data_IF_774349446801
#
_entry.id   IF_774349446801
#
_cell.length_a   1.000
_cell.length_b   1.000
_cell.length_c   1.000
_cell.angle_alpha   90.00
_cell.angle_beta   90.00
_cell.angle_gamma   90.00
#
_symmetry.space_group_name_H-M   'P 1'
#
loop_
_entity.id
_entity.type
_entity.pdbx_description
1 polymer ?
#
# COMPACT_ATOMS: atom_id res chain seq x y z
N UNK A 1 -3.88 33.90 8.31
CA UNK A 1 -3.82 33.03 9.29
C UNK A 1 -2.87 32.13 9.09
N UNK A 2 -2.19 31.86 10.00
CA UNK A 2 -1.70 30.56 9.54
C UNK A 2 -2.19 29.23 9.44
N UNK A 3 -1.38 28.29 8.98
CA UNK A 3 -2.13 26.72 8.60
C UNK A 3 -2.66 26.05 10.22
N UNK A 4 -1.04 26.55 11.04
CA UNK A 4 -1.37 25.63 12.35
C UNK A 4 -2.15 26.14 13.32
N UNK A 5 -2.76 27.74 13.15
CA UNK A 5 -3.84 28.27 13.66
C UNK A 5 -5.61 27.60 13.16
N UNK A 6 -5.63 27.75 12.05
CA UNK A 6 -6.31 26.87 11.18
C UNK A 6 -6.67 25.63 11.67
N UNK A 7 -5.50 24.58 12.19
CA UNK A 7 -5.90 23.26 12.63
C UNK A 7 -6.20 23.58 13.48
N UNK A 8 -5.77 24.25 14.71
CA UNK A 8 -5.83 23.75 16.21
C UNK A 8 -7.60 24.83 16.61
N UNK A 9 -7.96 25.58 15.44
CA UNK A 9 -9.42 25.60 15.42
C UNK A 9 -10.26 25.08 15.03
N UNK A 10 -9.86 23.91 14.31
CA UNK A 10 -10.51 22.57 13.55
C UNK A 10 -10.79 21.66 14.04
N UNK A 11 -10.20 21.30 15.48
CA UNK A 11 -9.61 20.45 16.34
C UNK A 11 -11.40 20.07 16.77
N UNK A 12 -11.48 19.05 17.41
CA UNK A 12 -12.96 18.75 17.63
C UNK A 12 -14.50 18.84 16.38
N UNK A 13 -13.81 19.90 15.41
CA UNK A 13 -14.81 19.86 14.40
C UNK A 13 -14.44 19.75 12.55
N UNK A 14 -13.46 18.88 12.91
CA UNK A 14 -13.10 17.84 11.39
C UNK A 14 -14.25 16.99 11.08
N UNK A 15 -14.99 16.65 11.53
CA UNK A 15 -16.47 15.65 11.14
C UNK A 15 -17.50 16.66 10.26
N UNK A 16 -17.82 17.81 10.90
CA UNK A 16 -18.63 18.69 9.75
C UNK A 16 -17.45 19.69 8.90
N UNK A 17 -16.40 19.94 9.04
CA UNK A 17 -15.48 20.15 8.19
C UNK A 17 -15.58 19.26 6.94
N UNK A 18 -14.95 17.92 7.12
CA UNK A 18 -15.19 16.98 5.93
C UNK A 18 -16.40 16.75 5.46
N UNK A 19 -17.06 16.62 6.06
CA UNK A 19 -18.86 16.55 5.55
C UNK A 19 -19.08 18.16 4.87
N UNK A 20 -18.81 18.92 4.76
CA UNK A 20 -18.94 20.25 4.09
C UNK A 20 -18.15 20.05 3.24
N UNK A 21 -17.01 20.01 2.98
CA UNK A 21 -15.51 20.53 1.83
C UNK A 21 -15.31 19.19 1.07
N UNK A 22 -15.69 18.15 1.69
CA UNK A 22 -15.56 17.01 0.97
C UNK A 22 -16.36 15.60 1.56
N UNK A 23 -17.69 16.08 0.33
CA UNK A 23 -19.10 15.47 0.49
C UNK A 23 -19.05 13.81 0.28
N UNK A 24 -18.43 13.56 -0.51
CA UNK A 24 -17.78 11.89 -0.84
C UNK A 24 -17.10 11.19 0.46
N UNK A 25 -16.43 11.81 1.10
CA UNK A 25 -15.91 11.21 2.65
C UNK A 25 -17.33 10.70 3.91
N UNK A 26 -18.56 11.05 3.71
CA UNK A 26 -19.93 10.97 4.50
C UNK A 26 -20.00 10.55 4.44
N UNK A 27 -19.95 8.91 3.81
CA UNK A 27 -20.04 7.17 4.50
C UNK A 27 -19.02 6.76 5.11
N UNK A 28 -17.59 7.70 5.08
CA UNK A 28 -16.30 7.24 5.90
C UNK A 28 -16.77 7.55 7.01
N UNK A 29 -17.34 9.22 7.30
CA UNK A 29 -17.63 9.75 8.57
C UNK A 29 -18.61 9.00 9.54
N UNK A 30 -20.04 8.32 8.56
CA UNK A 30 -21.09 7.18 9.59
C UNK A 30 -20.20 6.06 10.02
N UNK A 31 -19.15 5.38 9.30
CA UNK A 31 -18.34 4.42 9.68
C UNK A 31 -17.81 4.25 10.20
N UNK A 32 -17.09 5.61 10.62
CA UNK A 32 -15.85 5.36 11.13
C UNK A 32 -15.69 4.90 12.65
N UNK A 33 -14.36 4.08 12.79
CA UNK A 33 -13.56 3.49 11.96
C UNK A 33 -13.50 2.54 10.98
N UNK A 34 -14.81 2.17 10.69
CA UNK A 34 -14.80 1.17 9.95
C UNK A 34 -14.56 1.54 8.50
N UNK A 35 -13.86 0.50 7.93
CA UNK A 35 -13.76 0.70 6.38
C UNK A 35 -14.56 1.20 5.60
N UNK A 36 -14.40 1.42 4.05
CA UNK A 36 -15.14 1.94 3.34
C UNK A 36 -14.76 1.90 1.75
N UNK A 37 -15.46 1.83 0.46
CA UNK A 37 -15.00 2.56 -0.43
C UNK A 37 -13.49 3.42 -0.43
N UNK A 38 -12.81 3.22 -0.71
CA UNK A 38 -12.20 4.58 -1.16
C UNK A 38 -12.50 5.90 -2.11
N UNK A 39 -13.15 6.99 -1.71
CA UNK A 39 -13.62 8.12 -2.58
C UNK A 39 -12.91 8.93 -3.59
N UNK A 40 -11.53 8.18 -3.91
CA UNK A 40 -10.42 8.52 -4.75
C UNK A 40 -10.53 7.32 -5.59
N UNK A 41 -10.20 6.14 -5.28
CA UNK A 41 -10.03 5.08 -6.48
C UNK A 41 -10.91 3.92 -6.61
N UNK A 42 -12.26 4.13 -5.39
CA UNK A 42 -12.93 3.04 -5.27
C UNK A 42 -12.67 1.91 -4.73
N UNK A 43 -13.23 0.73 -5.04
CA UNK A 43 -12.56 -0.77 -4.69
C UNK A 43 -13.84 -0.75 -3.12
N UNK A 44 -13.60 -1.68 -2.30
CA UNK A 44 -14.47 -1.98 -1.43
C UNK A 44 -14.82 -1.74 0.26
N UNK A 45 -12.96 -1.40 0.59
CA UNK A 45 -13.30 -1.46 1.87
C UNK A 45 -11.60 -1.00 1.90
N UNK A 46 -11.32 -0.11 0.78
CA UNK A 46 -9.93 0.83 1.31
C UNK A 46 -9.66 1.82 1.75
N UNK A 47 -10.57 1.98 2.31
CA UNK A 47 -9.95 3.72 3.03
C UNK A 47 -11.37 3.84 4.35
N UNK A 48 -10.24 4.21 5.72
CA UNK A 48 -11.04 4.47 7.03
C UNK A 48 -10.44 6.32 7.58
N UNK A 49 -11.33 6.77 7.96
CA UNK A 49 -11.20 7.90 8.75
C UNK A 49 -10.47 6.97 10.40
N UNK A 50 -9.52 7.68 10.72
CA UNK A 50 -8.82 7.52 11.84
C UNK A 50 -9.88 7.54 12.96
N UNK A 51 -9.40 7.02 14.66
CA UNK A 51 -10.63 6.88 15.61
C UNK A 51 -10.74 8.18 16.01
N UNK A 52 -9.31 9.11 16.41
CA UNK A 52 -9.40 10.89 16.71
C UNK A 52 -9.68 11.43 15.35
N UNK A 53 -10.22 11.24 14.06
CA UNK A 53 -10.42 12.19 12.99
C UNK A 53 -10.95 13.32 13.37
N UNK A 54 -12.04 13.11 14.29
CA UNK A 54 -12.46 15.00 14.48
C UNK A 54 -11.47 15.78 15.51
N UNK A 55 -10.69 15.18 15.76
CA UNK A 55 -9.65 16.52 16.60
C UNK A 55 -8.38 16.37 15.34
N UNK A 56 -7.79 15.42 14.50
CA UNK A 56 -7.00 15.47 13.85
C UNK A 56 -7.69 15.48 12.03
N UNK A 57 -8.41 15.41 12.06
CA UNK A 57 -8.88 15.12 10.58
C UNK A 57 -8.37 14.47 9.52
N UNK A 58 -7.23 13.15 10.22
CA UNK A 58 -7.18 12.38 9.42
C UNK A 58 -7.94 10.86 9.14
N UNK A 59 -6.69 10.11 8.43
CA UNK A 59 -7.48 9.10 8.02
C UNK A 59 -6.40 8.19 6.72
N UNK A 60 -6.53 6.88 7.05
CA UNK A 60 -6.16 6.29 5.93
C UNK A 60 -6.39 5.49 4.60
N UNK A 61 -5.68 5.37 3.27
CA UNK A 61 -6.62 4.20 2.54
C UNK A 61 -5.68 3.06 2.45
N UNK A 62 -5.71 2.37 1.99
CA UNK A 62 -4.92 0.85 1.62
C UNK A 62 -3.29 1.01 0.45
N UNK A 63 -4.80 2.06 -0.38
CA UNK A 63 -3.43 2.06 -2.04
C UNK A 63 -2.98 3.47 -1.74
N UNK A 64 -3.99 4.31 -0.97
CA UNK A 64 -3.29 5.71 -1.88
C UNK A 64 -2.50 6.66 -0.44
N UNK A 65 -2.68 6.03 1.05
CA UNK A 65 -1.86 5.67 2.21
C UNK A 65 -2.13 6.78 3.08
N UNK A 66 -1.24 7.14 4.05
CA UNK A 66 -2.21 7.75 4.96
C UNK A 66 -2.27 9.51 5.11
N UNK A 67 -3.45 9.68 5.38
CA UNK A 67 -3.70 11.53 5.44
C UNK A 67 -3.70 11.88 6.64
N UNK A 68 -2.46 12.50 7.17
CA UNK A 68 -2.19 12.69 8.85
C UNK A 68 -3.04 13.86 9.43
N UNK A 69 -3.49 14.07 8.73
CA UNK A 69 -4.29 15.44 9.31
C UNK A 69 -5.33 15.73 8.09
N UNK A 70 -6.52 17.18 8.62
CA UNK A 70 -7.56 17.65 7.98
C UNK A 70 -6.92 17.92 6.66
N UNK A 71 -5.64 19.04 6.28
CA UNK A 71 -5.63 19.30 5.18
C UNK A 71 -4.86 18.37 4.04
N UNK A 72 -3.91 17.46 4.91
CA UNK A 72 -3.84 16.21 3.40
C UNK A 72 -5.00 15.43 3.17
N UNK A 73 -6.04 15.16 3.84
CA UNK A 73 -7.09 14.67 3.48
C UNK A 73 -7.79 15.41 2.22
N UNK A 74 -8.29 16.72 2.78
CA UNK A 74 -8.70 17.28 1.68
C UNK A 74 -8.26 17.67 0.29
N UNK A 75 -6.90 17.58 0.58
CA UNK A 75 -5.74 17.96 -0.48
C UNK A 75 -6.26 16.76 -1.00
N UNK A 76 -6.30 15.97 -0.76
CA UNK A 76 -6.45 14.22 -1.51
C UNK A 76 -7.24 13.91 -2.25
N UNK A 77 -8.63 14.66 -1.27
CA UNK A 77 -10.11 13.70 -1.37
C UNK A 77 -10.44 14.27 -2.83
N UNK A 78 -10.12 16.01 -2.54
CA UNK A 78 -10.61 16.76 -3.48
C UNK A 78 -9.90 17.36 -4.69
N UNK A 79 -8.87 16.76 -5.08
CA UNK A 79 -7.21 17.33 -5.28
C UNK A 79 -7.25 18.53 -5.91
N UNK A 80 -7.19 19.18 -4.43
CA UNK A 80 -6.50 20.51 -4.03
C UNK A 80 -5.55 20.42 -3.62
N UNK A 81 -5.01 21.93 -4.03
CA UNK A 81 -3.10 21.93 -3.97
C UNK A 81 -3.82 23.10 -2.19
N UNK A 82 -2.25 23.24 -1.52
CA UNK A 82 -2.41 23.56 -0.43
C UNK A 82 -3.43 24.65 -0.24
N UNK A 83 -2.90 26.01 -0.95
CA UNK A 83 -3.36 27.10 -1.57
C UNK A 83 -4.85 27.24 -1.26
N UNK A 84 -5.41 26.51 -2.13
CA UNK A 84 -7.04 26.20 -2.39
C UNK A 84 -7.74 25.18 -0.62
N UNK A 85 -6.76 24.61 -0.39
CA UNK A 85 -7.53 23.84 1.04
C UNK A 85 -7.29 25.32 2.13
N UNK A 86 -6.56 25.88 2.33
CA UNK A 86 -5.96 26.62 2.79
C UNK A 86 -7.08 27.55 2.89
N UNK A 87 -7.43 28.08 1.68
CA UNK A 87 -8.07 29.39 1.85
C UNK A 87 -9.66 28.86 2.38
N UNK A 88 -10.38 27.60 1.70
CA UNK A 88 -11.74 27.23 1.82
C UNK A 88 -11.81 26.78 3.09
N UNK A 89 -10.99 25.82 4.24
CA UNK A 89 -10.78 26.09 5.37
C UNK A 89 -10.64 27.55 6.30
N UNK A 90 -10.05 28.52 5.94
CA UNK A 90 -10.19 29.81 6.15
C UNK A 90 -11.90 30.51 6.29
N UNK A 91 -12.26 30.35 5.33
CA UNK A 91 -13.54 30.80 4.73
C UNK A 91 -14.66 30.20 6.05
N UNK A 92 -14.13 28.61 5.80
CA UNK A 92 -15.23 27.87 6.54
C UNK A 92 -14.96 28.40 8.06
N UNK A 93 -13.89 28.86 8.21
CA UNK A 93 -13.62 28.80 9.81
C UNK A 93 -13.72 30.17 10.27
N UNK A 94 -13.89 31.29 9.36
CA UNK A 94 -13.91 32.24 9.65
C UNK A 94 -15.19 33.48 8.98
N UNK A 95 -15.55 32.79 8.20
CA UNK A 95 -16.53 33.50 7.21
C UNK A 95 -17.87 32.64 7.70
N UNK A 96 -18.22 31.32 7.45
CA UNK A 96 -18.97 30.75 7.11
C UNK A 96 -19.66 30.72 8.88
N UNK A 97 -19.87 30.93 10.03
CA UNK A 97 -20.31 30.98 10.97
C UNK A 97 -20.41 29.79 11.34
N UNK A 98 -19.09 29.18 12.26
CA UNK A 98 -19.44 27.86 13.14
C UNK A 98 -19.84 27.75 13.89
N UNK A 99 -20.31 28.80 14.65
CA UNK A 99 -21.39 29.16 16.19
C UNK A 99 -22.69 28.46 15.25
N UNK A 100 -22.92 28.11 13.91
CA UNK A 100 -24.09 27.19 13.72
C UNK A 100 -24.01 25.65 13.69
N UNK A 101 -23.12 25.14 14.01
CA UNK A 101 -22.39 23.90 13.96
C UNK A 101 -22.65 23.65 15.14
N UNK A 102 -23.39 22.58 15.27
CA UNK A 102 -24.04 21.95 16.20
C UNK A 102 -22.49 21.76 17.51
N UNK A 103 -22.80 21.67 18.88
CA UNK A 103 -21.77 21.04 19.47
C UNK A 103 -21.12 19.71 19.65
N UNK A 104 -19.90 19.27 18.96
CA UNK A 104 -19.86 18.08 19.05
C UNK A 104 -19.62 17.09 20.35
N UNK A 105 -19.86 16.05 20.74
CA UNK A 105 -19.85 15.59 21.71
C UNK A 105 -18.40 14.92 21.52
N UNK A 106 -17.36 15.04 22.64
CA UNK A 106 -16.08 15.18 22.23
C UNK A 106 -16.17 13.03 23.12
N UNK A 107 -15.66 12.19 21.68
CA UNK A 107 -15.21 11.10 21.89
C UNK A 107 -13.72 11.11 22.36
N UNK A 108 -13.41 10.17 23.53
CA UNK A 108 -12.24 9.78 24.11
C UNK A 108 -11.39 10.15 23.01
N UNK A 109 -10.35 10.98 23.30
CA UNK A 109 -8.91 11.42 22.61
C UNK A 109 -8.38 9.95 22.93
N UNK A 110 -8.01 9.38 21.84
CA UNK A 110 -7.11 8.56 21.43
C UNK A 110 -5.73 8.68 21.53
N UNK A 111 -4.96 8.43 22.98
CA UNK A 111 -3.84 9.13 22.87
C UNK A 111 -2.79 8.48 21.77
N UNK A 112 -1.96 9.29 21.22
CA UNK A 112 -0.93 8.59 20.78
C UNK A 112 -0.28 7.37 21.22
N UNK A 113 0.01 6.26 20.20
CA UNK A 113 0.67 4.71 20.78
C UNK A 113 1.64 4.75 21.81
N UNK A 114 1.00 4.67 23.04
CA UNK A 114 2.72 4.90 24.00
C UNK A 114 3.52 3.78 23.75
N UNK A 115 4.79 3.73 24.23
CA UNK A 115 5.71 2.68 24.32
C UNK A 115 4.83 0.99 24.03
N UNK A 116 4.32 0.85 25.15
CA UNK A 116 3.22 -0.34 25.76
C UNK A 116 2.83 -0.62 24.44
N UNK A 117 2.04 0.11 23.40
CA UNK A 117 1.18 -0.08 22.77
C UNK A 117 2.02 -0.41 21.15
N UNK A 118 3.55 0.01 21.36
CA UNK A 118 4.46 -0.42 20.34
C UNK A 118 4.80 -1.95 20.17
N UNK A 119 4.93 -2.77 21.87
CA UNK A 119 5.31 -3.71 22.26
C UNK A 119 4.22 -4.84 22.23
N UNK A 120 2.98 -4.46 22.76
CA UNK A 120 2.18 -5.07 22.17
C UNK A 120 2.15 -5.80 20.43
N UNK A 121 2.36 -4.44 19.49
CA UNK A 121 2.41 -4.66 18.17
C UNK A 121 3.50 -5.58 17.64
N UNK A 122 4.78 -5.16 18.75
CA UNK A 122 5.48 -6.04 18.09
C UNK A 122 5.81 -7.79 18.36
N UNK A 123 4.88 -7.88 19.49
CA UNK A 123 4.65 -8.82 19.97
C UNK A 123 3.36 -10.19 19.35
N UNK A 124 2.84 -9.44 18.80
CA UNK A 124 2.04 -9.72 18.10
C UNK A 124 2.53 -10.22 16.47
N UNK A 125 3.49 -9.30 16.15
CA UNK A 125 4.27 -9.39 14.83
C UNK A 125 4.91 -10.64 15.07
N UNK A 126 5.67 -10.61 16.17
CA UNK A 126 7.24 -11.81 16.66
C UNK A 126 6.31 -12.98 16.87
N UNK A 127 4.99 -13.50 17.26
CA UNK A 127 3.69 -14.39 17.62
C UNK A 127 3.44 -14.96 15.98
N UNK A 128 3.32 -14.27 14.97
CA UNK A 128 3.22 -14.56 13.68
C UNK A 128 4.28 -15.36 13.01
N UNK A 129 5.39 -14.77 13.10
CA UNK A 129 6.72 -14.75 12.89
C UNK A 129 7.12 -15.95 13.23
N UNK A 130 7.03 -16.54 14.47
CA UNK A 130 7.78 -17.71 15.06
C UNK A 130 6.56 -18.64 14.56
N UNK A 131 5.40 -18.67 14.25
CA UNK A 131 4.73 -19.87 13.52
C UNK A 131 4.82 -19.79 12.32
N UNK A 132 5.66 -19.02 11.86
CA UNK A 132 5.78 -19.20 10.30
C UNK A 132 6.90 -20.30 9.99
N UNK A 133 6.58 -20.77 8.73
CA UNK A 133 7.81 -21.92 7.92
C UNK A 133 8.50 -21.24 7.01
N UNK A 134 9.71 -21.89 6.32
CA UNK A 134 9.92 -20.97 5.30
C UNK A 134 9.69 -21.82 3.79
N UNK A 135 9.71 -21.00 2.76
CA UNK A 135 9.00 -21.32 1.70
C UNK A 135 9.13 -22.94 1.07
N UNK A 136 10.25 -23.50 1.56
CA UNK A 136 10.84 -24.50 0.82
C UNK A 136 10.48 -25.66 1.54
N UNK A 137 9.84 -25.42 3.03
CA UNK A 137 9.10 -26.11 3.25
C UNK A 137 7.96 -27.52 2.69
N UNK A 138 7.89 -28.57 3.38
CA UNK A 138 7.23 -29.49 3.14
C UNK A 138 5.58 -28.72 3.11
N UNK A 139 5.25 -27.90 4.28
CA UNK A 139 4.09 -27.45 5.03
C UNK A 139 3.52 -26.05 4.03
N UNK A 140 4.50 -25.53 3.69
CA UNK A 140 4.78 -24.40 2.63
C UNK A 140 4.05 -24.63 1.03
N UNK A 141 3.66 -25.74 0.97
CA UNK A 141 3.36 -26.28 -0.49
C UNK A 141 1.68 -25.41 -1.03
N UNK A 142 0.97 -25.02 -0.10
CA UNK A 142 0.27 -23.86 -0.51
C UNK A 142 0.41 -23.10 -1.10
N UNK A 143 1.58 -22.32 -0.39
CA UNK A 143 2.02 -20.93 -1.17
C UNK A 143 2.86 -21.52 -2.47
N UNK A 144 3.45 -22.22 -2.65
CA UNK A 144 3.94 -23.21 -3.73
C UNK A 144 2.97 -22.76 -5.10
N UNK A 145 1.99 -23.54 -4.52
CA UNK A 145 1.01 -23.51 -5.48
C UNK A 145 0.43 -22.18 -6.26
N UNK A 146 0.41 -21.40 -5.22
CA UNK A 146 -0.26 -19.99 -5.24
C UNK A 146 0.66 -19.39 -6.43
N UNK A 147 2.22 -19.27 -5.78
CA UNK A 147 2.59 -18.73 -7.32
C UNK A 147 2.62 -19.94 -8.83
N UNK A 148 2.94 -20.67 -8.39
CA UNK A 148 2.47 -21.69 -9.76
C UNK A 148 1.22 -21.18 -10.58
N UNK A 149 -0.46 -21.28 -9.77
CA UNK A 149 -1.17 -21.12 -9.63
C UNK A 149 -1.59 -19.61 -10.73
N UNK A 150 -0.86 -18.53 -10.23
CA UNK A 150 -0.86 -17.08 -10.43
C UNK A 150 0.39 -16.94 -12.05
N UNK A 151 0.64 -18.17 -12.10
CA UNK A 151 1.81 -18.55 -13.67
C UNK A 151 3.33 -17.47 -13.23
N UNK A 152 3.43 -17.48 -12.24
CA UNK A 152 5.25 -17.23 -11.60
C UNK A 152 5.71 -18.36 -12.21
N UNK A 153 6.82 -18.11 -13.22
CA UNK A 153 7.80 -18.89 -13.80
C UNK A 153 8.24 -20.24 -12.34
N UNK A 154 9.23 -20.94 -12.20
CA UNK A 154 9.52 -21.87 -11.14
C UNK A 154 10.46 -20.90 -10.47
N UNK A 155 10.32 -20.67 -9.34
CA UNK A 155 10.89 -20.15 -8.26
C UNK A 155 11.81 -20.24 -7.90
N UNK A 156 13.12 -20.25 -7.51
CA UNK A 156 14.33 -20.65 -7.02
C UNK A 156 14.25 -19.57 -6.21
N UNK A 157 13.97 -20.88 -4.88
CA UNK A 157 13.76 -20.38 -3.28
C UNK A 157 15.05 -19.86 -2.34
N UNK A 158 16.57 -20.48 -3.25
CA UNK A 158 17.71 -20.00 -2.61
C UNK A 158 18.15 -18.50 -3.24
N UNK A 159 17.25 -17.78 -3.53
CA UNK A 159 17.39 -16.13 -3.91
C UNK A 159 16.52 -15.76 -3.34
N UNK A 160 15.08 -16.70 -3.03
CA UNK A 160 14.58 -15.90 -1.52
C UNK A 160 14.86 -15.75 -0.39
N UNK A 161 15.03 -14.39 0.15
CA UNK A 161 15.12 -14.22 1.65
C UNK A 161 14.14 -15.17 2.86
N UNK A 162 14.44 -16.33 3.04
CA UNK A 162 13.61 -16.76 3.93
C UNK A 162 13.38 -16.30 5.91
N UNK A 163 14.05 -14.84 6.00
CA UNK A 163 14.01 -14.02 6.78
C UNK A 163 12.71 -13.01 6.41
N UNK A 164 12.39 -12.45 5.26
CA UNK A 164 11.73 -11.91 4.79
C UNK A 164 10.15 -12.20 4.49
N UNK A 165 10.16 -13.57 3.57
CA UNK A 165 9.11 -14.10 3.25
C UNK A 165 8.76 -15.96 3.65
N UNK A 166 7.77 -15.73 4.35
CA UNK A 166 7.70 -16.95 4.76
C UNK A 166 6.04 -17.50 4.68
N UNK A 167 5.42 -19.01 5.04
CA UNK A 167 4.58 -19.34 4.97
C UNK A 167 3.96 -19.53 6.80
N UNK A 168 2.64 -19.57 7.16
CA UNK A 168 1.68 -19.79 8.65
C UNK A 168 0.68 -20.82 7.69
N UNK A 169 0.88 -21.99 8.20
CA UNK A 169 -0.51 -22.92 7.92
C UNK A 169 -1.93 -22.60 8.29
N UNK A 170 -1.80 -22.01 9.44
CA UNK A 170 -3.45 -21.71 9.65
C UNK A 170 -3.38 -20.26 10.29
N UNK A 171 -3.41 -19.24 9.97
CA UNK A 171 -3.04 -17.53 10.06
C UNK A 171 -4.62 -17.72 10.29
N UNK A 172 -5.15 -16.62 11.63
CA UNK A 172 -6.48 -16.16 12.13
C UNK A 172 -6.57 -14.79 11.21
N UNK A 173 -7.64 -15.10 10.15
CA UNK A 173 -8.72 -13.71 9.40
C UNK A 173 -9.90 -13.53 10.08
N UNK A 174 -9.56 -11.98 10.42
CA UNK A 174 -10.37 -11.25 11.13
C UNK A 174 -11.29 -10.29 10.23
N UNK A 175 -12.36 -9.81 10.25
CA UNK A 175 -13.35 -8.66 9.69
C UNK A 175 -14.52 -8.14 10.50
N UNK A 176 -14.07 -6.52 10.69
CA UNK A 176 -14.49 -5.62 12.01
C UNK A 176 -14.08 -6.15 13.21
N UNK A 177 -13.21 -6.91 13.71
CA UNK A 177 -12.57 -7.29 14.91
C UNK A 177 -13.27 -8.76 15.09
N UNK A 178 -13.90 -9.40 14.59
CA UNK A 178 -14.58 -10.53 14.42
C UNK A 178 -13.21 -11.49 13.80
N UNK A 179 -13.54 -13.00 14.60
CA UNK A 179 -12.76 -13.83 13.72
C UNK A 179 -13.78 -14.56 12.85
N UNK A 180 -13.24 -14.67 11.30
CA UNK A 180 -14.08 -14.97 10.37
C UNK A 180 -13.45 -17.03 10.18
N UNK A 181 -12.54 -16.81 10.05
CA UNK A 181 -11.89 -17.89 10.19
C UNK A 181 -10.66 -18.01 10.22
N UNK A 182 -9.37 -19.59 9.88
CA UNK A 182 -8.26 -19.26 10.16
C UNK A 182 -7.77 -20.28 8.08
N UNK A 183 -6.78 -19.42 7.64
CA UNK A 183 -6.17 -19.71 6.03
C UNK A 183 -5.31 -19.75 6.39
N UNK A 184 -4.71 -20.88 5.49
CA UNK A 184 -3.19 -20.01 5.34
C UNK A 184 -2.45 -19.13 4.49
N UNK A 185 -1.42 -18.64 4.98
CA UNK A 185 -1.40 -17.50 4.58
C UNK A 185 0.81 -17.50 4.15
N UNK A 186 0.61 -16.44 3.38
CA UNK A 186 1.85 -15.99 2.82
C UNK A 186 2.18 -14.91 4.01
N UNK A 187 3.15 -14.91 4.80
CA UNK A 187 3.32 -13.94 5.88
C UNK A 187 4.96 -13.21 4.98
N UNK A 188 4.40 -11.87 5.19
CA UNK A 188 5.86 -11.06 3.73
C UNK A 188 6.33 -9.95 5.15
N UNK A 189 7.39 -9.69 5.62
CA UNK A 189 7.82 -8.77 6.52
C UNK A 189 8.33 -7.66 5.75
N UNK A 190 7.66 -6.13 6.45
CA UNK A 190 7.69 -5.03 5.40
C UNK A 190 9.12 -4.47 6.37
N UNK A 191 9.88 -3.62 5.71
CA UNK A 191 10.77 -2.52 6.88
C UNK A 191 10.68 -1.35 6.57
N UNK A 192 11.07 -0.62 7.89
CA UNK A 192 11.51 0.82 7.47
C UNK A 192 12.39 1.34 6.57
N UNK A 193 12.38 2.69 6.42
CA UNK A 193 13.69 3.02 5.53
C UNK A 193 15.13 2.90 5.75
N UNK A 194 15.16 2.07 7.14
CA UNK A 194 16.47 1.87 7.49
C UNK A 194 16.58 0.27 7.23
N UNK A 195 16.25 -0.66 6.74
CA UNK A 195 15.98 -1.45 6.64
C UNK A 195 15.41 -2.24 7.53
N UNK A 196 15.07 -1.88 8.95
CA UNK A 196 14.35 -2.49 10.29
C UNK A 196 13.08 -3.28 10.24
N UNK A 197 13.07 -4.58 10.19
CA UNK A 197 11.67 -5.21 10.35
C UNK A 197 10.55 -4.01 11.22
N UNK A 198 9.39 -3.81 10.52
CA UNK A 198 8.12 -2.87 11.10
C UNK A 198 7.00 -3.39 11.12
N UNK A 199 6.28 -4.47 10.05
CA UNK A 199 5.23 -5.05 9.89
C UNK A 199 5.19 -6.03 9.09
N UNK A 200 4.41 -7.18 9.27
CA UNK A 200 3.91 -7.79 8.35
C UNK A 200 2.85 -8.07 7.49
N UNK A 201 3.00 -7.96 6.19
CA UNK A 201 1.83 -8.37 4.88
C UNK A 201 1.57 -9.68 4.93
N UNK A 202 0.46 -9.63 4.47
CA UNK A 202 -0.48 -11.54 4.76
C UNK A 202 -1.24 -11.11 3.34
N UNK A 203 -0.70 -12.66 3.00
CA UNK A 203 -1.78 -12.98 1.68
C UNK A 203 -2.23 -13.92 2.41
N UNK A 204 -3.17 -14.25 2.34
CA UNK A 204 -4.61 -15.24 2.76
C UNK A 204 -4.74 -16.31 1.73
N UNK A 205 -4.75 -17.38 1.79
CA UNK A 205 -4.94 -18.68 0.70
C UNK A 205 -5.61 -19.68 0.80
N UNK A 206 -5.72 -20.40 0.02
CA UNK A 206 -6.45 -21.91 0.44
C UNK A 206 -5.28 -22.62 0.08
N UNK A 207 -5.97 -23.89 0.61
CA UNK A 207 -4.74 -25.50 0.49
C UNK A 207 -3.91 -25.14 -1.26
N UNK A 208 -5.20 -25.26 -2.13
CA UNK A 208 -5.02 -25.41 -2.87
C UNK A 208 -4.56 -23.99 -4.20
N UNK A 209 -3.63 -23.59 -3.17
CA UNK A 209 -2.99 -22.06 -3.91
C UNK A 209 -3.89 -21.03 -4.55
N UNK A 210 -5.21 -21.20 -4.45
CA UNK A 210 -5.49 -19.68 -4.66
C UNK A 210 -5.86 -18.76 -3.76
N UNK A 211 -6.40 -17.36 -4.33
CA UNK A 211 -7.00 -16.48 -2.81
C UNK A 211 -7.80 -16.82 -1.73
N UNK A 212 -7.63 -16.72 -0.94
CA UNK A 212 -8.97 -16.77 0.19
C UNK A 212 -10.19 -16.63 -0.27
N UNK A 213 -11.36 -16.92 0.18
CA UNK A 213 -12.65 -16.62 -0.54
C UNK A 213 -13.06 -15.72 0.97
N UNK A 214 -12.19 -14.63 0.97
CA UNK A 214 -12.35 -13.71 1.89
C UNK A 214 -12.53 -12.17 1.47
N UNK A 215 -13.18 -10.63 1.91
CA UNK A 215 -13.11 -9.68 1.39
C UNK A 215 -11.92 -9.08 0.88
N UNK A 216 -11.34 -9.03 1.87
CA UNK A 216 -9.63 -8.62 1.34
C UNK A 216 -8.69 -10.07 1.59
N UNK A 217 -8.37 -10.80 0.72
CA UNK A 217 -7.11 -11.77 0.69
C UNK A 217 -5.65 -11.24 1.12
N UNK A 218 -5.19 -9.93 0.94
CA UNK A 218 -4.30 -9.12 0.97
C UNK A 218 -4.05 -7.88 2.14
N UNK A 219 -3.68 -8.42 3.49
CA UNK A 219 -3.90 -7.26 4.59
C UNK A 219 -2.04 -6.53 5.54
N UNK A 220 -2.28 -5.69 5.63
CA UNK A 220 -1.19 -5.22 6.48
C UNK A 220 -1.55 -5.32 8.14
N UNK A 221 -0.66 -6.07 8.75
CA UNK A 221 -0.86 -6.22 10.09
C UNK A 221 -0.33 -4.19 10.57
N UNK A 222 -0.87 -3.76 11.95
CA UNK A 222 -0.32 -2.98 12.53
C UNK A 222 1.07 -2.58 12.63
N UNK A 223 1.99 -1.39 12.42
CA UNK A 223 3.32 -1.55 12.30
C UNK A 223 3.99 -0.87 13.63
N UNK A 224 4.76 -1.23 13.78
CA UNK A 224 5.87 -0.55 15.51
C UNK A 224 6.45 0.45 14.72
N UNK A 225 7.02 1.18 13.67
CA UNK A 225 7.74 2.12 12.90
C UNK A 225 7.11 3.54 12.47
N UNK A 226 7.43 4.66 12.49
CA UNK A 226 7.30 5.78 11.64
C UNK A 226 7.02 5.49 10.10
N UNK A 227 7.29 4.75 9.59
CA UNK A 227 7.62 4.78 8.26
C UNK A 227 7.73 3.37 8.15
N UNK A 228 7.05 2.77 6.35
CA UNK A 228 7.15 1.51 5.95
C UNK A 228 8.03 1.39 4.75
N UNK A 229 8.84 2.35 4.19
CA UNK A 229 9.66 2.89 2.93
C UNK A 229 10.84 1.85 2.55
N UNK A 230 11.16 1.19 3.43
CA UNK A 230 12.17 0.04 3.45
C UNK A 230 11.46 -0.99 2.27
N UNK A 231 10.51 -1.21 1.95
CA UNK A 231 9.41 -2.24 1.28
C UNK A 231 9.55 -3.92 1.98
N UNK A 232 8.82 -4.69 1.29
CA UNK A 232 9.45 -6.14 1.13
C UNK A 232 10.48 -6.98 0.50
N UNK A 233 11.55 -6.73 1.29
CA UNK A 233 13.06 -7.18 1.24
C UNK A 233 13.30 -9.00 0.21
N UNK A 234 12.07 -8.83 -0.53
CA UNK A 234 12.04 -10.44 -0.57
C UNK A 234 13.17 -11.55 -1.25
N UNK A 235 14.01 -10.25 -2.02
CA UNK A 235 15.31 -11.29 -2.70
C UNK A 235 16.54 -10.86 -1.95
N UNK A 236 17.47 -11.46 -1.79
CA UNK A 236 19.06 -11.65 -1.49
C UNK A 236 19.37 -10.91 -2.36
N UNK A 237 20.23 -9.75 -2.03
CA UNK A 237 20.14 -8.62 -3.15
C UNK A 237 21.74 -9.09 -3.34
N UNK A 238 22.55 -8.98 -2.19
CA UNK A 238 24.29 -9.98 -2.46
C UNK A 238 25.03 -8.81 -3.29
N UNK A 239 25.77 -9.21 -4.11
CA UNK A 239 26.98 -7.78 -5.38
C UNK A 239 25.81 -7.48 -5.95
N UNK A 240 24.72 -7.65 -6.55
CA UNK A 240 24.03 -7.14 -7.26
C UNK A 240 24.36 -5.48 -6.99
N UNK A 241 24.49 -4.84 -8.15
CA UNK A 241 24.21 -3.56 -8.56
C UNK A 241 22.71 -2.69 -8.88
N UNK A 242 21.94 -3.79 -8.94
CA UNK A 242 20.79 -3.59 -9.76
C UNK A 242 19.84 -3.97 -8.71
N UNK A 243 18.78 -3.16 -8.40
CA UNK A 243 17.59 -3.84 -7.88
C UNK A 243 16.06 -3.39 -8.16
N UNK A 244 15.56 -4.36 -8.85
CA UNK A 244 13.98 -4.10 -9.18
C UNK A 244 13.42 -3.56 -8.18
N UNK A 245 12.36 -3.11 -7.92
CA UNK A 245 11.17 -2.62 -7.19
C UNK A 245 10.23 -2.69 -7.83
N UNK A 246 8.88 -3.32 -7.23
CA UNK A 246 7.52 -3.48 -7.84
C UNK A 246 6.35 -3.04 -7.23
N UNK A 247 5.45 -3.36 -7.10
CA UNK A 247 3.98 -2.86 -6.12
C UNK A 247 3.53 -3.98 -5.28
N UNK A 248 3.75 -5.35 -5.85
CA UNK A 248 3.21 -6.53 -5.33
C UNK A 248 4.38 -7.77 -5.63
N UNK A 249 4.09 -8.54 -4.43
CA UNK A 249 4.91 -9.19 -4.24
C UNK A 249 5.26 -10.43 -5.43
N UNK A 250 3.96 -10.72 -6.25
CA UNK A 250 4.17 -11.70 -6.99
C UNK A 250 4.79 -10.99 -8.28
N UNK A 251 4.59 -9.90 -8.33
CA UNK A 251 5.14 -9.31 -9.58
C UNK A 251 6.50 -9.29 -9.28
N UNK A 252 7.14 -8.50 -7.92
CA UNK A 252 8.05 -9.26 -7.53
C UNK A 252 9.34 -10.53 -7.91
N UNK A 253 8.30 -11.20 -7.55
CA UNK A 253 9.18 -12.73 -8.07
C UNK A 253 8.75 -13.35 -9.49
N UNK A 254 7.79 -12.89 -9.93
CA UNK A 254 7.85 -12.87 -11.26
C UNK A 254 8.82 -12.46 -11.94
N UNK A 255 9.09 -11.18 -11.66
CA UNK A 255 10.62 -10.53 -12.39
C UNK A 255 12.02 -11.40 -11.79
N UNK A 256 11.99 -11.79 -10.78
CA UNK A 256 13.05 -13.03 -10.33
C UNK A 256 13.00 -13.88 -11.61
N UNK A 257 11.99 -14.32 -11.05
CA UNK A 257 12.25 -15.68 -12.00
C UNK A 257 12.68 -15.80 -13.48
N UNK A 258 12.24 -14.26 -14.25
CA UNK A 258 12.44 -14.51 -15.45
C UNK A 258 13.46 -13.58 -16.07
N UNK A 259 13.99 -12.62 -14.90
CA UNK A 259 15.03 -12.00 -15.81
C UNK A 259 16.60 -12.39 -14.72
N UNK A 260 15.93 -12.93 -13.80
CA UNK A 260 17.34 -12.95 -12.85
C UNK A 260 17.99 -11.59 -12.13
N UNK A 261 17.23 -10.85 -11.36
CA UNK A 261 17.21 -9.62 -11.03
C UNK A 261 17.13 -9.33 -9.63
N UNK A 262 17.34 -9.46 -8.74
CA UNK A 262 16.85 -9.18 -7.08
C UNK A 262 15.91 -7.91 -7.20
N UNK A 263 14.65 -8.27 -6.68
CA UNK A 263 13.30 -7.29 -6.57
C UNK A 263 12.85 -7.07 -4.97
N UNK A 264 12.60 -6.10 -4.95
CA UNK A 264 11.73 -6.35 -3.60
C UNK A 264 10.33 -5.98 -4.42
N UNK A 265 9.55 -5.69 -3.53
CA UNK A 265 7.93 -5.32 -3.52
C UNK A 265 7.32 -3.99 -2.48
N UNK A 266 7.42 -3.12 -2.65
CA UNK A 266 6.82 -2.03 -1.49
C UNK A 266 5.45 -2.40 -0.76
N UNK A 267 4.22 -2.99 -1.63
CA UNK A 267 3.51 -3.49 -0.95
C UNK A 267 2.09 -2.59 -1.67
N UNK A 268 2.16 -1.27 -2.17
CA UNK A 268 1.53 -0.53 -2.78
C UNK A 268 1.45 1.12 -2.96
N UNK A 269 0.91 1.58 -4.30
CA UNK A 269 1.50 2.95 -4.66
C UNK A 269 2.30 3.74 -3.91
N UNK A 270 1.36 4.38 -3.02
CA UNK A 270 2.09 4.72 -1.66
C UNK A 270 3.15 4.58 -1.25
N UNK A 271 3.51 3.08 -0.74
CA UNK A 271 5.03 2.82 -0.27
C UNK A 271 6.14 3.04 -1.64
N UNK A 272 5.36 2.35 -3.02
CA UNK A 272 6.10 2.45 -3.82
C UNK A 272 6.89 4.28 -4.33
N UNK A 273 6.26 4.99 -3.92
CA UNK A 273 6.47 6.87 -4.34
C UNK A 273 7.65 6.86 -3.17
N UNK A 274 7.12 6.15 -2.22
CA UNK A 274 8.57 6.49 -0.76
C UNK A 274 9.62 5.31 -0.71
N UNK A 275 9.36 4.34 -1.04
CA UNK A 275 10.57 3.55 -1.21
C UNK A 275 11.98 3.91 -1.08
N UNK A 276 12.82 3.82 -0.19
CA UNK A 276 13.87 4.04 -0.10
C UNK A 276 15.13 2.85 -0.27
N UNK A 277 15.72 2.89 -1.30
CA UNK A 277 16.93 1.63 -1.53
C UNK A 277 17.91 1.93 -0.78
N UNK A 278 18.42 0.53 -0.79
CA UNK A 278 19.55 0.42 -0.48
C UNK A 278 20.94 1.31 -0.56
N UNK A 279 21.99 1.58 -0.37
CA UNK A 279 23.11 2.43 -0.33
C UNK A 279 23.76 1.63 -1.58
N UNK A 280 24.17 2.63 -3.14
CA UNK A 280 25.03 2.10 -4.14
C UNK A 280 24.57 1.02 -4.96
N UNK A 281 23.07 1.03 -4.88
CA UNK A 281 22.08 0.58 -6.17
C UNK A 281 21.83 1.12 -7.03
N UNK A 282 21.71 0.79 -8.50
CA UNK A 282 20.61 1.19 -9.36
C UNK A 282 19.71 0.59 -9.48
N UNK A 283 18.20 1.61 -9.51
CA UNK A 283 16.43 1.08 -9.45
C UNK A 283 16.30 1.08 -10.74
N UNK A 284 15.42 0.06 -10.78
CA UNK A 284 14.64 -0.29 -11.86
C UNK A 284 12.95 -0.44 -11.57
N UNK A 285 12.22 0.23 -11.46
CA UNK A 285 10.99 0.46 -11.43
C UNK A 285 9.94 -0.41 -12.09
N UNK A 286 9.58 -1.81 -11.74
CA UNK A 286 8.57 -2.40 -12.48
C UNK A 286 6.98 -2.01 -12.34
N UNK A 287 6.40 -0.92 -12.99
CA UNK A 287 5.14 -0.51 -12.72
C UNK A 287 3.99 -0.85 -13.49
N UNK A 288 2.62 -1.28 -12.70
CA UNK A 288 2.43 -1.54 -13.21
C UNK A 288 1.56 -0.72 -14.61
N UNK A 289 0.86 -0.96 -15.27
CA UNK A 289 0.06 0.04 -16.58
C UNK A 289 -1.43 0.02 -16.02
N UNK A 290 -1.83 0.93 -15.54
CA UNK A 290 -3.19 1.28 -15.34
C UNK A 290 -3.74 2.00 -16.33
N UNK A 291 -4.93 1.91 -16.28
CA UNK A 291 -6.14 3.01 -17.13
C UNK A 291 -5.83 4.33 -17.05
N UNK A 292 -5.93 5.25 -17.32
CA UNK A 292 -6.39 6.52 -16.76
C UNK A 292 -7.46 7.07 -15.94
N UNK A 293 -7.24 7.36 -15.28
CA UNK A 293 -8.50 8.15 -14.26
C UNK A 293 -8.46 9.95 -14.42
N UNK A 294 -9.83 10.32 -13.94
CA UNK A 294 -9.62 11.45 -13.56
C UNK A 294 -8.64 12.21 -12.94
N UNK A 295 -8.15 11.09 -11.46
CA UNK A 295 -7.05 11.53 -10.79
C UNK A 295 -5.82 11.73 -11.11
N UNK A 296 -5.62 10.31 -12.00
CA UNK A 296 -4.12 9.56 -12.56
C UNK A 296 -4.62 9.53 -13.72
N UNK A 297 -4.61 10.69 -14.75
CA UNK A 297 -4.00 11.34 -16.11
C UNK A 297 -3.46 10.09 -16.78
N UNK A 298 -2.00 9.51 -16.10
CA UNK A 298 -1.46 8.98 -16.75
C UNK A 298 -1.19 7.01 -16.28
N UNK A 299 -2.83 7.35 -15.79
CA UNK A 299 -2.81 5.60 -14.79
C UNK A 299 -1.96 5.75 -13.05
N UNK A 300 -2.47 5.24 -12.73
CA UNK A 300 -1.96 5.49 -10.97
C UNK A 300 -0.42 4.77 -10.70
N UNK A 301 -0.53 3.62 -10.94
CA UNK A 301 1.25 2.86 -11.40
C UNK A 301 1.86 3.86 -12.10
N UNK A 302 1.78 4.10 -13.01
CA UNK A 302 2.70 4.76 -14.10
C UNK A 302 2.38 6.30 -13.44
N UNK A 303 1.56 7.29 -12.98
CA UNK A 303 2.26 8.48 -11.96
C UNK A 303 2.64 7.64 -10.59
N UNK A 304 3.35 6.95 -9.55
CA UNK A 304 3.43 7.03 -8.41
C UNK A 304 4.84 6.17 -8.82
N UNK A 305 5.02 6.19 -10.08
CA UNK A 305 6.59 5.26 -10.51
C UNK A 305 7.14 6.76 -11.34
N UNK A 306 7.04 7.21 -11.95
CA UNK A 306 7.56 8.87 -12.04
C UNK A 306 7.62 9.73 -11.03
N UNK A 307 6.60 9.48 -9.91
CA UNK A 307 6.92 10.29 -8.69
C UNK A 307 8.38 9.77 -8.07
N UNK A 308 8.53 8.28 -7.70
CA UNK A 308 9.60 7.78 -7.40
C UNK A 308 10.76 7.83 -8.41
N UNK A 309 10.94 7.86 -9.50
CA UNK A 309 12.20 8.14 -10.34
C UNK A 309 12.28 9.74 -10.31
N UNK A 310 11.76 10.84 -10.21
CA UNK A 310 12.02 12.16 -10.24
C UNK A 310 12.86 11.93 -8.53
N UNK A 311 12.18 11.81 -7.33
CA UNK A 311 12.77 11.80 -6.17
C UNK A 311 14.16 11.12 -6.71
N UNK A 312 14.35 9.87 -7.14
CA UNK A 312 15.69 8.83 -7.08
C UNK A 312 16.87 9.40 -7.68
N UNK A 313 16.51 11.08 -8.78
CA UNK A 313 16.65 11.60 -9.62
C UNK A 313 17.73 12.88 -8.57
N UNK A 314 17.19 12.89 -8.35
CA UNK A 314 17.26 14.50 -7.65
C UNK A 314 17.96 14.37 -6.15
N UNK A 315 18.07 12.83 -5.61
CA UNK A 315 18.93 12.11 -4.60
C UNK A 315 20.14 11.31 -5.01
N UNK A 316 20.33 11.28 -6.48
CA UNK A 316 21.52 11.44 -7.14
C UNK A 316 21.39 10.13 -7.70
N UNK A 317 20.25 8.93 -7.25
CA UNK A 317 20.37 7.66 -7.30
C UNK A 317 20.13 7.24 -8.72
N UNK A 318 20.72 6.27 -9.58
CA UNK A 318 20.29 5.80 -10.73
C UNK A 318 19.08 5.48 -10.73
N UNK A 319 18.31 5.79 -11.90
CA UNK A 319 17.20 5.20 -11.75
C UNK A 319 16.33 4.63 -13.20
N UNK A 320 15.32 4.17 -13.62
CA UNK A 320 14.69 3.80 -14.24
C UNK A 320 13.38 3.33 -14.19
N UNK A 321 12.40 3.44 -15.29
CA UNK A 321 10.83 3.02 -15.15
C UNK A 321 10.85 1.88 -16.54
N UNK A 322 10.40 0.87 -15.98
CA UNK A 322 9.67 -0.18 -16.73
C UNK A 322 8.19 -0.26 -16.86
N UNK A 323 7.49 0.18 -18.01
CA UNK A 323 6.59 -0.60 -18.29
C UNK A 323 6.16 -1.86 -19.27
N UNK A 324 4.60 -2.06 -19.01
CA UNK A 324 4.46 -3.29 -20.12
C UNK A 324 3.91 -2.99 -21.38
N UNK A 325 4.94 -3.24 -22.34
CA UNK A 325 4.23 -3.15 -23.73
C UNK A 325 3.10 -3.71 -24.27
N UNK A 326 2.27 -4.05 -23.52
CA UNK A 326 1.26 -4.89 -23.60
C UNK A 326 0.45 -3.79 -23.64
N UNK A 327 -0.70 -3.94 -24.55
CA UNK A 327 -2.27 -2.73 -24.38
C UNK A 327 -2.48 -3.45 -23.03
N UNK A 328 -3.69 -3.19 -22.55
CA UNK A 328 -4.53 -3.28 -21.92
C UNK A 328 -5.94 -3.31 -21.96
N UNK A 329 -6.09 -4.91 -21.96
CA UNK A 329 -7.31 -5.65 -22.39
C UNK A 329 -8.05 -4.91 -22.34
N UNK A 330 -9.18 -5.00 -23.34
CA UNK A 330 -10.85 -4.67 -22.93
C UNK A 330 -11.04 -5.44 -21.80
N UNK A 331 -12.45 -4.36 -21.00
CA UNK A 331 -12.74 -5.23 -19.65
C UNK A 331 -11.50 -5.46 -18.62
N UNK A 332 -9.94 -5.26 -18.59
CA UNK A 332 -8.91 -4.89 -17.58
C UNK A 332 -9.10 -3.68 -17.36
N UNK A 333 -8.85 -3.59 -15.67
CA UNK A 333 -8.13 -1.96 -15.78
C UNK A 333 -6.70 -1.67 -15.56
N UNK A 334 -6.09 -2.45 -16.03
CA UNK A 334 -3.98 -2.63 -15.81
C UNK A 334 -3.62 -3.64 -16.14
N UNK A 335 -2.54 -3.62 -16.66
CA UNK A 335 -1.42 -4.97 -16.87
C UNK A 335 -0.22 -4.74 -15.96
N UNK A 336 -0.05 -5.64 -15.41
CA UNK A 336 1.17 -5.89 -14.55
C UNK A 336 2.65 -6.59 -15.32
N UNK A 337 3.12 -6.68 -14.55
CA UNK A 337 4.94 -7.72 -15.17
C UNK A 337 4.42 -9.08 -14.87
N UNK A 338 3.65 -9.88 -13.94
CA UNK A 338 2.96 -11.30 -14.01
C UNK A 338 2.82 -11.39 -15.48
N UNK A 339 0.90 -10.66 -15.14
CA UNK A 339 0.33 -10.83 -16.71
C UNK A 339 1.06 -11.33 -17.97
N UNK A 340 2.43 -10.33 -17.95
CA UNK A 340 3.39 -10.40 -18.89
C UNK A 340 4.88 -11.63 -19.34
N UNK A 341 5.25 -11.48 -17.95
CA UNK A 341 6.09 -13.41 -17.57
C UNK A 341 5.03 -14.02 -17.41
N UNK A 342 3.69 -14.30 -17.61
CA UNK A 342 3.42 -15.86 -16.88
C UNK A 342 2.97 -15.87 -18.51
N UNK A 343 2.98 -15.08 -19.61
CA UNK A 343 2.70 -14.81 -20.76
C UNK A 343 0.53 -14.92 -20.96
N UNK A 344 0.67 -14.69 -20.13
CA UNK A 344 -1.40 -14.24 -20.13
C UNK A 344 -1.82 -12.83 -20.96
N UNK A 345 -0.88 -12.08 -21.39
CA UNK A 345 -0.72 -10.77 -22.13
C UNK A 345 0.74 -11.20 -23.04
N UNK A 346 0.47 -11.36 -23.94
CA UNK A 346 1.10 -11.42 -25.48
C UNK A 346 1.86 -10.07 -25.59
N UNK A 347 3.54 -9.75 -25.19
CA UNK A 347 3.52 -8.62 -25.74
C UNK A 347 4.19 -8.85 -27.41
N UNK A 348 3.79 -7.29 -28.13
CA UNK A 348 3.22 -7.13 -29.50
C UNK A 348 5.14 -7.54 -30.09
N UNK A 349 3.83 -9.23 -31.09
CA UNK A 349 5.61 -8.86 -32.00
C UNK A 349 6.27 -7.86 -32.73
N UNK A 350 7.51 -7.76 -32.12
CA UNK A 350 7.90 -6.92 -33.34
C UNK A 350 7.59 -6.81 -34.73
N UNK A 351 6.87 -6.02 -35.33
CA UNK A 351 6.82 -6.45 -36.93
C UNK A 351 8.35 -6.26 -37.30
N UNK A 352 9.14 -7.21 -37.64
CA UNK A 352 9.86 -7.42 -38.68
C UNK A 352 10.12 -6.44 -39.69
N UNK A 353 10.62 -5.26 -40.08
CA UNK A 353 10.18 -4.26 -41.03
C UNK A 353 11.40 -4.93 -41.80
N UNK A 354 10.77 -5.65 -42.91
CA UNK A 354 11.50 -6.31 -44.04
C UNK A 354 12.27 -4.65 -44.45
N UNK A 355 13.84 -4.67 -45.03
CA UNK A 355 14.23 -3.81 -45.41
C UNK A 355 13.98 -4.21 -46.62
#
# INVERSE_FOLDING_TARGET
MKAKELKAMAAGRWESIIARLAPQLVQAIERAPHHVPCPVHGGVDGFRLFKDFNDTGGGVCNTCGIKHDGYALLMWANGWDFKTTHSALQDMLLVGGINSLPPVTTRPVVKKAGEADVEDIRDSLNRVWKNSVILSSPEARPARLYFANRGIPSVDYRKVDSNMIRFVPFLEYYEDGNLVNKYPAIVTMVCDANGRPSTIHRTYITHEGTKAPVHAAKKMMRHCAEDLFGAMQIAVTGKSKVLAVTEGIETALAIMSAFDIPSWAAGNAYLLENFVPPKGVDVVIYADKDRPSRQHPDGHGQSSAKLLLKRLWTEGIKASIKLPDSEIPHGKKSVDWLDVVSGVIRAPTKKTVAR
#
